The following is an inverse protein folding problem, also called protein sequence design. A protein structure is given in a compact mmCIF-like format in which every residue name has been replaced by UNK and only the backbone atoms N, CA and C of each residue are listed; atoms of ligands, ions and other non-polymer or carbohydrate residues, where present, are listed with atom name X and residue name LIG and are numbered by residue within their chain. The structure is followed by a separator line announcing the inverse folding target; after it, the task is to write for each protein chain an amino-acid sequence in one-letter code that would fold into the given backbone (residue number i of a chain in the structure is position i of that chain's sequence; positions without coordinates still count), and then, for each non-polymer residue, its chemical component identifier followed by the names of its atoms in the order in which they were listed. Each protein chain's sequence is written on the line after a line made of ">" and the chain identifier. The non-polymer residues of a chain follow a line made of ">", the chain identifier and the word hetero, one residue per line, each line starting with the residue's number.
data_IF_027960524059
#
_entry.id   IF_027960524059
#
_cell.length_a   1.000
_cell.length_b   1.000
_cell.length_c   1.000
_cell.angle_alpha   90.00
_cell.angle_beta   90.00
_cell.angle_gamma   90.00
#
_symmetry.space_group_name_H-M   'P 1'
#
loop_
_entity.id
_entity.type
_entity.pdbx_description
1 polymer ?
#
# COMPACT_ATOMS: atom_id res chain seq x y z
N UNK A 1 -9.44 6.40 -14.06
CA UNK A 1 -9.01 7.74 -14.61
C UNK A 1 -8.26 9.01 -13.69
N UNK A 2 -9.18 9.83 -13.42
CA UNK A 2 -9.82 11.28 -12.92
C UNK A 2 -8.70 10.91 -10.87
N UNK A 3 -9.33 9.62 -10.68
CA UNK A 3 -8.81 9.29 -9.07
C UNK A 3 -7.05 9.91 -9.27
N UNK A 4 -6.56 8.89 -10.43
CA UNK A 4 -4.78 9.11 -10.53
C UNK A 4 -4.52 9.83 -10.24
N UNK A 5 -5.27 11.08 -11.69
CA UNK A 5 -4.92 12.11 -11.59
C UNK A 5 -4.90 13.38 -10.66
N UNK A 6 -5.98 13.15 -9.55
CA UNK A 6 -6.10 13.86 -8.48
C UNK A 6 -4.99 13.39 -7.06
N UNK A 7 -3.86 12.80 -7.79
CA UNK A 7 -2.98 12.66 -6.42
C UNK A 7 -1.91 12.76 -6.81
N UNK A 8 -2.09 13.38 -8.21
CA UNK A 8 -0.36 14.03 -8.60
C UNK A 8 -0.03 15.31 -7.63
N UNK A 9 1.16 15.49 -7.29
CA UNK A 9 1.49 16.52 -6.69
C UNK A 9 0.66 18.05 -7.16
N UNK A 10 0.70 18.27 -8.17
CA UNK A 10 -0.02 19.36 -8.84
C UNK A 10 -1.20 19.55 -8.43
N UNK A 11 -2.24 18.52 -8.38
CA UNK A 11 -3.57 18.34 -8.29
C UNK A 11 -3.54 18.58 -6.25
N UNK A 12 -2.74 17.85 -5.81
CA UNK A 12 -2.67 17.85 -4.60
C UNK A 12 -2.55 19.34 -3.67
N UNK A 13 -1.49 20.01 -4.49
CA UNK A 13 -1.54 21.28 -4.22
C UNK A 13 -2.43 22.33 -4.44
N UNK A 14 -3.21 22.09 -5.72
CA UNK A 14 -3.95 23.38 -5.96
C UNK A 14 -5.04 23.13 -5.12
N UNK A 15 -5.60 21.61 -4.89
CA UNK A 15 -6.64 21.19 -3.74
C UNK A 15 -6.89 22.12 -2.35
N UNK A 16 -4.72 21.69 -1.44
CA UNK A 16 -4.65 22.26 -0.41
C UNK A 16 -4.74 23.62 -0.46
N UNK A 17 -4.79 24.23 -1.53
CA UNK A 17 -4.48 25.65 -1.50
C UNK A 17 -6.01 26.58 -0.96
N UNK A 18 -7.30 25.96 -2.35
CA UNK A 18 -8.44 25.91 -1.65
C UNK A 18 -8.91 25.15 -0.50
N UNK A 19 -8.44 24.44 0.08
CA UNK A 19 -9.50 23.36 1.31
C UNK A 19 -8.38 23.17 2.12
N UNK A 20 -8.17 24.45 3.19
CA UNK A 20 -7.41 24.47 4.40
C UNK A 20 -8.15 23.30 5.11
N UNK A 21 -7.65 22.99 6.27
CA UNK A 21 -7.81 22.03 6.98
C UNK A 21 -8.40 23.28 8.32
N UNK A 22 -9.49 23.21 9.00
CA UNK A 22 -9.99 23.78 10.04
C UNK A 22 -8.75 23.61 11.53
N UNK A 23 -8.67 25.08 11.53
CA UNK A 23 -7.80 24.65 12.83
C UNK A 23 -8.49 24.45 14.23
N UNK A 24 -9.67 24.27 14.43
CA UNK A 24 -10.44 23.74 15.61
C UNK A 24 -10.59 22.24 15.98
N UNK A 25 -10.27 21.63 14.91
CA UNK A 25 -10.61 20.20 14.88
C UNK A 25 -9.06 19.58 15.30
N UNK A 26 -9.05 18.88 16.32
CA UNK A 26 -7.74 18.13 16.13
C UNK A 26 -7.54 16.64 15.21
N UNK A 27 -6.57 17.34 14.49
CA UNK A 27 -5.90 16.17 13.33
C UNK A 27 -4.93 15.25 14.12
N UNK A 28 -4.92 14.00 13.75
CA UNK A 28 -4.38 12.92 13.79
C UNK A 28 -4.45 12.20 12.26
N UNK A 29 -2.51 12.31 11.86
CA UNK A 29 -1.93 11.52 11.04
C UNK A 29 -1.53 9.69 11.38
N UNK A 30 -1.30 9.12 10.36
CA UNK A 30 -1.22 7.91 10.75
C UNK A 30 -0.41 7.79 9.59
N UNK A 31 1.02 7.72 10.24
CA UNK A 31 2.16 7.23 9.17
C UNK A 31 2.54 5.58 8.93
N UNK A 32 2.13 5.14 7.79
CA UNK A 32 2.59 3.62 7.73
C UNK A 32 3.55 3.87 6.54
N UNK A 33 4.62 2.43 6.25
CA UNK A 33 5.22 2.19 6.40
C UNK A 33 5.65 0.26 5.81
N UNK A 34 6.12 0.32 4.12
CA UNK A 34 5.87 -1.12 3.81
C UNK A 34 7.37 -1.81 4.10
N UNK A 35 7.13 -3.22 3.73
CA UNK A 35 8.33 -3.81 4.14
C UNK A 35 8.68 -3.95 3.04
N UNK A 36 10.16 -3.60 2.56
CA UNK A 36 11.20 -3.53 1.49
C UNK A 36 12.44 -4.81 1.11
N UNK A 37 11.85 -5.84 2.22
CA UNK A 37 12.94 -6.98 2.73
C UNK A 37 13.06 -7.41 1.25
N UNK A 38 14.49 -8.30 1.05
CA UNK A 38 14.50 -8.93 -0.28
C UNK A 38 13.71 -10.23 -0.58
N UNK A 39 13.13 -11.11 0.73
CA UNK A 39 12.24 -11.78 1.02
C UNK A 39 10.97 -11.44 0.22
N UNK A 40 10.70 -10.07 0.55
CA UNK A 40 9.35 -9.75 0.83
C UNK A 40 9.17 -9.99 -1.31
N UNK A 41 10.09 -8.98 -1.65
CA UNK A 41 10.55 -8.25 -3.10
C UNK A 41 10.62 -9.66 -3.88
N UNK A 42 11.07 -10.84 -3.62
CA UNK A 42 11.42 -11.79 -4.22
C UNK A 42 9.81 -12.37 -4.49
N UNK A 43 8.94 -12.44 -3.82
CA UNK A 43 7.74 -12.99 -3.80
C UNK A 43 6.80 -12.81 -5.38
N UNK A 44 7.24 -11.50 -5.77
CA UNK A 44 7.17 -10.48 -7.42
C UNK A 44 7.47 -11.96 -8.28
N UNK A 45 8.71 -12.26 -7.97
CA UNK A 45 9.45 -13.40 -9.19
C UNK A 45 8.82 -14.70 -8.78
N UNK A 46 8.23 -15.44 -7.90
CA UNK A 46 7.38 -16.63 -7.77
C UNK A 46 6.12 -16.19 -8.61
N UNK A 47 5.74 -15.41 -8.11
CA UNK A 47 4.18 -15.23 -9.04
C UNK A 47 4.44 -15.05 -10.41
N UNK A 48 5.83 -14.68 -10.89
CA UNK A 48 5.84 -15.06 -12.51
C UNK A 48 6.49 -16.45 -13.31
N UNK A 49 6.34 -17.37 -12.10
CA UNK A 49 6.79 -18.75 -12.29
C UNK A 49 5.72 -19.38 -12.21
N UNK A 50 4.29 -19.27 -12.07
CA UNK A 50 3.70 -19.86 -11.98
C UNK A 50 3.21 -20.61 -13.13
N UNK A 51 3.54 -21.89 -13.56
CA UNK A 51 3.75 -22.98 -14.84
C UNK A 51 1.82 -23.01 -14.47
N UNK A 52 1.64 -22.97 -15.70
CA UNK A 52 0.23 -22.90 -16.55
C UNK A 52 0.11 -24.83 -16.63
N UNK A 53 -1.24 -25.69 -15.45
CA UNK A 53 -1.23 -26.62 -15.74
C UNK A 53 -1.44 -26.94 -17.07
N UNK A 54 -0.78 -27.26 -18.35
CA UNK A 54 -1.17 -27.81 -19.45
C UNK A 54 -2.35 -29.28 -19.19
N UNK A 55 -3.49 -28.96 -19.97
CA UNK A 55 -4.52 -30.12 -20.11
C UNK A 55 -5.95 -29.42 -19.67
N UNK A 56 -6.72 -28.79 -20.00
CA UNK A 56 -8.08 -28.60 -20.43
C UNK A 56 -8.05 -29.30 -21.50
N UNK A 57 -9.12 -30.54 -22.20
CA UNK A 57 -9.99 -30.54 -23.34
C UNK A 57 -11.07 -30.16 -23.59
N UNK A 58 -11.29 -29.75 -24.56
CA UNK A 58 -12.38 -29.36 -25.25
C UNK A 58 -13.91 -28.98 -24.23
N UNK A 59 -13.82 -27.52 -24.10
CA UNK A 59 -15.59 -27.31 -23.94
C UNK A 59 -15.61 -26.02 -22.49
N UNK A 60 -14.63 -26.06 -21.24
CA UNK A 60 -15.35 -25.56 -20.30
C UNK A 60 -14.40 -24.19 -20.03
N UNK A 61 -14.90 -23.02 -19.97
CA UNK A 61 -14.71 -21.79 -19.34
C UNK A 61 -13.73 -21.60 -17.97
N UNK A 62 -12.64 -22.40 -17.95
CA UNK A 62 -11.93 -22.09 -16.64
C UNK A 62 -11.39 -20.86 -16.27
N UNK A 63 -12.28 -20.42 -15.24
CA UNK A 63 -11.47 -18.95 -14.74
C UNK A 63 -10.14 -19.29 -14.05
N UNK A 64 -9.27 -19.01 -14.27
CA UNK A 64 -8.19 -19.38 -13.92
C UNK A 64 -7.66 -18.21 -12.46
N UNK A 65 -7.55 -18.58 -11.28
CA UNK A 65 -6.99 -17.35 -9.99
C UNK A 65 -5.75 -16.89 -10.79
N UNK A 66 -5.83 -15.30 -11.21
CA UNK A 66 -4.70 -14.42 -11.04
C UNK A 66 -3.99 -14.01 -9.07
N UNK A 67 -3.51 -14.77 -8.80
CA UNK A 67 -3.00 -14.88 -7.72
C UNK A 67 -2.11 -13.46 -7.60
N UNK A 68 -2.23 -11.66 -7.12
CA UNK A 68 -1.46 -10.99 -6.87
C UNK A 68 -1.18 -10.90 -5.67
N UNK A 69 0.18 -10.52 -5.85
CA UNK A 69 1.10 -10.43 -4.48
C UNK A 69 1.02 -9.25 -4.33
N UNK A 70 0.18 -8.55 -3.80
CA UNK A 70 -0.43 -7.28 -3.30
C UNK A 70 0.77 -6.77 -2.05
N UNK A 71 1.13 -7.52 -1.72
CA UNK A 71 2.45 -6.82 -0.40
C UNK A 71 3.10 -6.98 -1.22
N UNK A 72 3.68 -7.65 -1.98
CA UNK A 72 5.00 -7.44 -3.25
C UNK A 72 5.82 -6.37 -3.89
N UNK A 73 4.30 -6.05 -4.78
CA UNK A 73 3.75 -4.97 -5.86
C UNK A 73 3.94 -3.99 -4.64
N UNK A 74 3.21 -3.76 -3.34
CA UNK A 74 3.40 -2.51 -2.55
C UNK A 74 5.32 -2.14 -1.98
N UNK A 75 5.70 -3.55 -1.29
CA UNK A 75 6.91 -3.49 -1.47
C UNK A 75 8.20 -2.77 -2.07
N UNK A 76 7.20 -3.32 -3.92
CA UNK A 76 8.52 -2.75 -4.90
C UNK A 76 7.91 -1.20 -5.56
N UNK A 77 6.67 -0.94 -5.05
CA UNK A 77 6.60 0.61 -5.33
C UNK A 77 7.00 1.40 -4.19
N UNK A 78 7.61 0.84 -2.93
CA UNK A 78 7.70 1.72 -1.82
C UNK A 78 9.42 1.70 -2.24
N UNK A 79 10.10 0.80 -2.51
CA UNK A 79 11.58 0.42 -3.13
C UNK A 79 11.55 1.52 -4.66
N UNK A 80 10.63 2.02 -4.99
CA UNK A 80 10.44 3.20 -6.09
C UNK A 80 10.52 4.45 -5.79
N UNK A 81 9.72 4.13 -4.77
CA UNK A 81 9.55 5.92 -3.94
C UNK A 81 10.55 6.19 -3.32
N UNK A 82 11.44 5.04 -2.58
CA UNK A 82 12.50 5.53 -2.29
C UNK A 82 13.57 5.72 -3.04
N UNK A 83 14.06 5.15 -4.02
CA UNK A 83 14.95 5.59 -5.18
C UNK A 83 14.73 7.32 -5.69
N UNK A 84 13.32 6.95 -6.14
CA UNK A 84 13.00 8.30 -6.74
C UNK A 84 13.46 9.79 -5.69
N UNK A 85 13.05 9.68 -4.35
CA UNK A 85 12.69 10.56 -3.62
C UNK A 85 13.12 10.57 -2.46
N UNK A 86 14.25 9.45 -1.67
CA UNK A 86 15.21 9.76 -0.43
C UNK A 86 13.84 9.26 0.37
N UNK A 87 13.10 9.18 0.08
CA UNK A 87 11.95 8.85 1.11
C UNK A 87 11.30 7.29 1.51
N UNK A 88 10.96 7.36 2.30
CA UNK A 88 9.92 5.76 3.17
C UNK A 88 8.82 6.28 2.93
N UNK A 89 8.07 4.91 2.23
CA UNK A 89 6.40 5.64 2.05
C UNK A 89 5.88 3.42 2.41
N UNK A 90 3.98 3.49 2.35
CA UNK A 90 3.63 2.55 2.25
C UNK A 90 3.57 1.39 1.23
N UNK A 91 4.18 1.87 0.01
CA UNK A 91 4.00 1.75 -1.28
C UNK A 91 3.79 2.04 -2.17
N UNK A 92 2.51 3.81 -1.56
CA UNK A 92 2.00 4.36 -2.59
C UNK A 92 2.12 5.89 -2.51
N UNK A 93 2.07 5.89 -0.88
CA UNK A 93 2.17 7.73 -0.37
C UNK A 93 3.37 7.51 0.52
N UNK A 94 4.74 8.78 0.57
CA UNK A 94 5.20 8.81 0.87
C UNK A 94 5.17 9.33 2.50
N UNK A 95 5.98 8.63 3.58
CA UNK A 95 5.45 8.88 4.88
C UNK A 95 5.61 10.18 4.99
N UNK A 96 6.48 11.21 4.71
CA UNK A 96 6.44 12.52 4.78
C UNK A 96 4.84 13.43 4.48
N UNK A 97 4.52 12.79 2.94
CA UNK A 97 2.91 13.28 2.81
C UNK A 97 1.95 12.63 3.75
N UNK A 98 2.17 11.69 4.36
CA UNK A 98 1.10 10.95 5.29
C UNK A 98 0.89 11.68 6.08
N UNK A 99 1.91 12.54 6.73
CA UNK A 99 1.91 13.87 7.82
C UNK A 99 1.08 15.02 7.75
N UNK A 100 0.26 15.73 8.11
CA UNK A 100 -0.31 16.45 7.96
C UNK A 100 0.89 17.49 9.39
N UNK A 101 1.08 19.04 9.05
CA UNK A 101 1.61 19.94 9.60
C UNK A 101 0.29 20.39 10.61
N UNK A 102 1.33 20.15 12.09
CA UNK A 102 0.59 20.76 13.48
C UNK A 102 -0.32 18.97 13.84
N UNK A 103 -0.61 18.27 12.64
CA UNK A 103 -1.42 16.77 13.25
C UNK A 103 -0.22 16.49 14.58
N UNK A 104 -1.19 15.18 15.23
CA UNK A 104 -0.74 14.27 16.27
C UNK A 104 -0.11 12.90 15.20
N UNK A 105 0.72 12.18 14.79
CA UNK A 105 1.22 11.89 14.25
C UNK A 105 1.18 10.33 14.78
N UNK A 106 0.83 9.19 14.65
CA UNK A 106 0.69 7.79 15.01
C UNK A 106 1.90 7.17 14.06
N UNK A 107 3.02 6.33 14.93
CA UNK A 107 3.52 6.11 13.94
C UNK A 107 4.19 4.73 14.30
N UNK A 108 3.09 3.33 13.67
CA UNK A 108 3.47 1.76 14.21
C UNK A 108 4.68 1.67 14.33
N UNK A 109 5.73 0.76 14.91
CA UNK A 109 6.24 0.05 14.47
C UNK A 109 6.85 -1.11 13.65
N UNK A 110 5.48 -1.87 13.37
CA UNK A 110 5.29 -2.53 12.53
C UNK A 110 5.25 -1.94 10.91
N UNK A 111 6.19 -2.51 9.85
CA UNK A 111 5.69 -2.85 8.63
C UNK A 111 4.57 -2.61 8.21
N UNK A 112 3.93 -1.72 7.82
CA UNK A 112 2.41 -2.13 6.96
C UNK A 112 2.58 -1.23 6.07
N UNK A 113 1.83 -2.16 4.73
CA UNK A 113 1.72 -1.48 3.56
C UNK A 113 0.56 -0.63 3.06
N UNK A 114 0.49 0.18 2.58
CA UNK A 114 -1.20 0.95 2.11
C UNK A 114 -2.09 -0.07 1.99
N UNK A 115 -2.03 -1.44 1.93
CA UNK A 115 -3.31 -2.26 1.52
C UNK A 115 -3.35 -2.68 2.62
N UNK A 116 -2.66 -2.80 3.72
CA UNK A 116 -3.50 -3.21 4.93
C UNK A 116 -4.35 -2.74 5.41
N UNK A 117 -4.38 -1.43 5.24
CA UNK A 117 -5.76 -0.95 6.44
C UNK A 117 -7.08 -1.62 5.47
N UNK A 118 -7.02 -2.11 4.15
CA UNK A 118 -8.16 -2.20 3.49
C UNK A 118 -8.05 -3.82 3.51
N UNK A 119 -6.92 -4.75 3.09
CA UNK A 119 -7.10 -6.37 3.02
C UNK A 119 -6.46 -7.08 4.42
N UNK A 120 -6.97 -6.14 5.64
CA UNK A 120 -6.30 -6.60 6.85
C UNK A 120 -6.82 -7.77 7.15
N UNK A 121 -8.01 -7.89 6.53
CA UNK A 121 -9.08 -9.11 7.64
C UNK A 121 -9.11 -10.34 6.40
N UNK A 122 -8.55 -10.38 5.75
CA UNK A 122 -8.62 -11.63 4.77
C UNK A 122 -7.53 -12.59 5.33
N UNK A 123 -6.54 -12.37 6.27
CA UNK A 123 -5.37 -13.16 6.29
C UNK A 123 -5.91 -13.28 8.37
N UNK A 124 -6.94 -14.04 8.77
CA UNK A 124 -6.97 -14.28 10.25
C UNK A 124 -6.24 -15.64 10.59
N UNK A 125 -5.09 -15.25 10.52
CA UNK A 125 -4.22 -15.97 11.03
C UNK A 125 -4.10 -15.62 12.71
N UNK A 126 -4.50 -15.83 13.60
CA UNK A 126 -5.03 -15.52 14.61
C UNK A 126 -4.02 -15.70 15.78
N UNK A 127 -2.88 -15.62 15.59
CA UNK A 127 -1.55 -16.35 16.80
C UNK A 127 -0.88 -15.20 16.73
N UNK A 128 -1.10 -13.90 16.48
CA UNK A 128 -0.63 -12.69 17.19
C UNK A 128 -1.62 -11.18 16.38
N UNK A 129 -2.32 -10.94 17.67
CA UNK A 129 -2.91 -10.09 18.39
C UNK A 129 -3.74 -8.71 17.09
N UNK A 130 -4.73 -9.27 16.51
CA UNK A 130 -5.11 -7.99 15.91
C UNK A 130 -5.72 -7.03 16.43
N UNK A 131 -5.71 -5.92 16.52
CA UNK A 131 -6.17 -4.80 17.14
C UNK A 131 -7.70 -4.53 17.46
N UNK A 132 -7.89 -4.98 18.93
CA UNK A 132 -8.71 -4.68 19.61
C UNK A 132 -8.67 -4.98 20.65
N UNK A 133 -8.53 -3.54 21.53
CA UNK A 133 -8.06 -3.33 22.82
C UNK A 133 -6.69 -3.95 23.65
#
# INVERSE_FOLDING_TARGET
>A
MRALEDLTYERRREFLEKHRLPEELPVVSFRTEASVSPAVLATLSHVAHAELPMVASAGESTKLPVVMPLGAAMAACAQLLQVRYGEKSDGLVTCRDAEVPGSIVVRPKRKLDHAWMVYSSLNDDLTEGDAAQ
#
